data_IF_297817671638
#
_entry.id   IF_297817671638
#
_cell.length_a   1.000
_cell.length_b   1.000
_cell.length_c   1.000
_cell.angle_alpha   90.00
_cell.angle_beta   90.00
_cell.angle_gamma   90.00
#
_symmetry.space_group_name_H-M   'P 1'
#
loop_
_entity.id
_entity.type
_entity.pdbx_description
1 polymer ?
#
# COMPACT_ATOMS: atom_id res chain seq x y z
N UNK A 1 -25.94 -12.60 -11.31
CA UNK A 1 -24.44 -12.51 -11.54
C UNK A 1 -23.77 -13.42 -10.56
N UNK A 2 -23.73 -14.46 -11.44
CA UNK A 2 -23.30 -15.37 -10.23
C UNK A 2 -22.09 -16.52 -10.45
N UNK A 3 -21.55 -15.90 -11.16
CA UNK A 3 -20.15 -16.88 -12.00
C UNK A 3 -18.77 -16.00 -12.22
N UNK A 4 -18.31 -15.40 -11.58
CA UNK A 4 -17.58 -14.48 -11.50
C UNK A 4 -15.90 -15.27 -11.28
N UNK A 5 -16.01 -15.72 -10.13
CA UNK A 5 -15.05 -16.73 -9.85
C UNK A 5 -14.92 -18.28 -10.29
N UNK A 6 -16.09 -18.51 -10.81
CA UNK A 6 -15.45 -19.89 -11.06
C UNK A 6 -15.62 -19.65 -13.03
N UNK A 7 -15.63 -18.33 -13.49
CA UNK A 7 -15.55 -18.25 -14.71
C UNK A 7 -13.75 -17.71 -14.94
N UNK A 8 -13.26 -17.33 -13.68
CA UNK A 8 -12.07 -16.88 -13.92
C UNK A 8 -11.13 -18.09 -13.47
N UNK A 9 -11.55 -19.06 -12.60
CA UNK A 9 -10.71 -20.61 -12.91
C UNK A 9 -10.92 -21.25 -14.24
N UNK A 10 -11.86 -21.38 -14.88
CA UNK A 10 -12.00 -21.72 -15.91
C UNK A 10 -11.51 -21.32 -17.02
N UNK A 11 -10.90 -20.18 -16.81
CA UNK A 11 -10.07 -19.09 -17.51
C UNK A 11 -8.79 -19.39 -17.51
N UNK A 12 -8.23 -19.84 -16.28
CA UNK A 12 -7.06 -19.61 -15.72
C UNK A 12 -6.11 -21.23 -16.12
N UNK A 13 -7.37 -22.45 -15.97
CA UNK A 13 -7.11 -23.33 -16.25
C UNK A 13 -6.86 -24.01 -17.66
N UNK A 14 -8.06 -22.79 -18.62
CA UNK A 14 -7.57 -23.37 -20.18
C UNK A 14 -6.17 -22.55 -20.11
N UNK A 15 -6.42 -20.96 -19.96
CA UNK A 15 -4.45 -20.66 -19.94
C UNK A 15 -3.12 -21.54 -19.96
N UNK A 16 -3.54 -22.16 -18.76
CA UNK A 16 -2.14 -22.95 -18.31
C UNK A 16 -2.28 -24.14 -19.02
N UNK A 17 -3.80 -24.65 -19.66
CA UNK A 17 -3.49 -25.93 -20.44
C UNK A 17 -2.48 -25.44 -22.01
N UNK A 18 -2.99 -24.20 -22.23
CA UNK A 18 -2.39 -23.52 -23.69
C UNK A 18 -1.16 -23.26 -23.91
N UNK A 19 -0.73 -22.84 -22.22
CA UNK A 19 0.78 -22.72 -22.40
C UNK A 19 1.38 -24.11 -22.09
N UNK A 20 0.99 -25.44 -21.69
CA UNK A 20 1.20 -26.87 -21.68
C UNK A 20 1.09 -27.64 -22.80
N UNK A 21 1.73 -28.02 -23.92
CA UNK A 21 2.12 -28.83 -24.95
C UNK A 21 3.04 -29.15 -25.50
N UNK A 22 3.28 -30.47 -26.11
CA UNK A 22 4.90 -30.37 -26.07
C UNK A 22 5.26 -30.24 -27.70
N UNK A 23 6.47 -30.03 -28.03
CA UNK A 23 7.24 -30.28 -29.07
C UNK A 23 7.06 -31.82 -29.38
N UNK A 24 6.27 -32.44 -30.29
CA UNK A 24 6.40 -33.39 -31.47
C UNK A 24 7.49 -33.65 -32.46
N UNK A 25 8.35 -34.26 -32.37
CA UNK A 25 9.05 -35.26 -33.40
C UNK A 25 9.39 -34.45 -34.37
N UNK A 26 10.09 -34.28 -34.89
CA UNK A 26 10.23 -33.93 -36.64
C UNK A 26 11.47 -34.80 -36.69
N UNK A 27 10.88 -36.06 -37.75
CA UNK A 27 11.47 -37.24 -38.08
C UNK A 27 12.36 -36.68 -39.81
N UNK A 28 14.10 -36.78 -40.14
CA UNK A 28 14.19 -36.65 -41.57
C UNK A 28 13.87 -37.58 -42.24
N UNK A 29 13.28 -37.00 -43.47
CA UNK A 29 13.67 -37.71 -44.79
C UNK A 29 13.74 -36.70 -46.13
N UNK A 30 15.12 -36.59 -47.02
CA UNK A 30 15.05 -35.96 -48.28
C UNK A 30 14.19 -36.34 -49.25
N UNK A 31 14.36 -35.67 -50.28
CA UNK A 31 14.39 -36.01 -51.81
C UNK A 31 14.62 -34.77 -52.70
N UNK A 32 15.63 -34.95 -53.56
CA UNK A 32 16.49 -34.14 -54.27
C UNK A 32 15.24 -34.06 -55.53
N UNK A 33 15.62 -32.88 -56.48
CA UNK A 33 15.69 -32.73 -57.76
C UNK A 33 15.99 -31.24 -58.17
N UNK A 34 16.45 -31.02 -58.98
CA UNK A 34 17.86 -31.12 -60.31
C UNK A 34 18.02 -30.08 -61.63
N UNK A 35 19.23 -29.25 -60.79
CA UNK A 35 19.82 -28.73 -62.67
C UNK A 35 19.21 -27.64 -63.42
N UNK A 36 20.19 -26.27 -63.43
CA UNK A 36 20.54 -25.74 -64.18
C UNK A 36 21.48 -24.61 -64.06
N UNK A 37 22.70 -24.10 -64.35
CA UNK A 37 23.78 -23.90 -64.66
C UNK A 37 23.83 -23.91 -65.83
N UNK A 38 24.09 -22.80 -66.69
CA UNK A 38 25.44 -21.69 -66.75
C UNK A 38 25.06 -20.39 -67.26
N UNK A 39 25.61 -19.26 -67.27
CA UNK A 39 27.57 -19.16 -67.26
C UNK A 39 27.63 -17.60 -67.41
N UNK A 40 28.65 -17.03 -66.82
CA UNK A 40 29.27 -15.66 -66.59
C UNK A 40 29.76 -14.90 -67.83
N UNK A 41 28.99 -13.36 -67.38
CA UNK A 41 29.76 -12.15 -68.20
C UNK A 41 29.71 -11.37 -67.10
N UNK A 42 30.95 -10.67 -67.59
CA UNK A 42 31.04 -10.06 -66.73
C UNK A 42 30.49 -8.23 -66.50
N UNK A 43 30.90 -7.25 -65.87
CA UNK A 43 29.58 -6.10 -65.30
C UNK A 43 30.53 -4.92 -66.18
N UNK A 44 29.11 -4.14 -66.28
CA UNK A 44 29.06 -3.31 -67.25
C UNK A 44 29.00 -1.95 -66.03
N UNK A 45 29.76 -0.76 -66.16
CA UNK A 45 30.09 0.43 -65.51
C UNK A 45 28.91 1.54 -64.67
N UNK A 46 29.34 2.01 -63.85
CA UNK A 46 28.66 2.93 -63.04
C UNK A 46 27.97 4.05 -63.95
N UNK A 47 27.00 4.30 -64.04
CA UNK A 47 26.26 6.07 -64.04
C UNK A 47 26.42 6.53 -62.94
N UNK A 48 27.54 7.52 -63.08
CA UNK A 48 27.27 8.62 -61.76
C UNK A 48 26.38 9.62 -61.81
N UNK A 49 25.57 9.29 -61.16
CA UNK A 49 24.38 10.13 -60.95
C UNK A 49 24.26 10.92 -59.26
N UNK A 50 23.84 12.32 -59.49
CA UNK A 50 24.37 13.47 -58.52
C UNK A 50 24.30 13.40 -57.21
N UNK A 51 25.18 13.99 -56.20
CA UNK A 51 24.88 14.33 -55.04
C UNK A 51 23.56 14.99 -54.82
N UNK A 52 22.22 14.50 -53.85
CA UNK A 52 21.49 15.64 -53.15
C UNK A 52 21.76 16.13 -52.36
N UNK A 53 21.54 17.42 -52.21
CA UNK A 53 21.85 18.48 -51.30
C UNK A 53 20.65 17.72 -49.94
N UNK A 54 21.86 17.70 -48.92
CA UNK A 54 21.63 17.15 -47.60
C UNK A 54 21.01 18.21 -46.94
N UNK A 55 19.90 18.61 -46.34
CA UNK A 55 18.68 19.74 -45.61
C UNK A 55 19.41 18.98 -44.45
N UNK A 56 19.29 19.76 -43.18
CA UNK A 56 19.40 19.73 -42.16
C UNK A 56 18.86 18.43 -41.32
N UNK A 57 19.65 17.99 -40.50
CA UNK A 57 18.87 16.53 -40.24
C UNK A 57 17.78 16.99 -39.38
N UNK A 58 16.38 16.37 -39.45
CA UNK A 58 15.50 16.50 -38.56
C UNK A 58 15.67 16.73 -37.07
N UNK A 59 15.37 17.45 -36.31
CA UNK A 59 15.64 17.84 -34.65
C UNK A 59 14.75 16.26 -34.21
N UNK A 60 16.27 15.83 -33.30
CA UNK A 60 15.89 15.11 -32.69
C UNK A 60 14.25 14.89 -31.74
N UNK A 61 13.80 13.82 -31.66
CA UNK A 61 12.10 14.06 -31.23
C UNK A 61 12.88 14.78 -29.31
N UNK A 62 11.71 15.64 -29.02
CA UNK A 62 12.16 16.10 -27.56
C UNK A 62 12.56 14.95 -26.69
N UNK A 63 13.91 14.80 -25.88
CA UNK A 63 13.91 14.11 -24.94
C UNK A 63 12.69 13.48 -24.18
N UNK A 64 12.34 12.33 -23.41
CA UNK A 64 11.13 12.71 -22.84
C UNK A 64 11.54 12.94 -21.65
N UNK A 65 11.26 14.17 -21.27
CA UNK A 65 11.43 15.21 -19.98
C UNK A 65 11.38 14.31 -18.85
N UNK A 66 12.90 14.65 -18.32
CA UNK A 66 13.08 13.89 -16.88
C UNK A 66 12.03 14.48 -16.12
N UNK A 67 11.38 13.53 -15.96
CA UNK A 67 10.11 14.00 -15.01
C UNK A 67 10.84 14.23 -13.88
N UNK A 68 10.71 15.58 -13.16
CA UNK A 68 11.52 15.95 -11.80
C UNK A 68 11.50 14.87 -11.11
N UNK A 69 12.35 14.57 -10.47
CA UNK A 69 12.38 13.38 -9.68
C UNK A 69 12.58 14.44 -7.80
N UNK A 70 11.49 15.83 -8.10
CA UNK A 70 11.39 16.59 -6.77
C UNK A 70 10.18 16.52 -6.22
N UNK A 71 9.44 15.89 -7.07
CA UNK A 71 7.85 15.87 -6.89
C UNK A 71 7.70 15.54 -5.06
N UNK A 72 7.79 14.07 -4.38
CA UNK A 72 7.21 13.76 -3.20
C UNK A 72 8.12 14.55 -1.97
N UNK A 73 9.27 14.66 -2.03
CA UNK A 73 9.95 15.58 -0.95
C UNK A 73 9.43 17.08 -0.93
N UNK A 74 8.85 17.81 -2.32
CA UNK A 74 8.55 18.96 -1.74
C UNK A 74 6.56 19.05 -1.27
N UNK A 75 6.38 17.19 -1.59
CA UNK A 75 4.67 17.24 -0.83
C UNK A 75 4.62 17.23 0.20
N UNK A 76 5.68 16.87 1.40
CA UNK A 76 6.08 16.88 2.73
C UNK A 76 6.68 18.47 3.51
N UNK A 77 6.90 18.64 2.47
CA UNK A 77 7.48 20.02 3.07
C UNK A 77 6.67 21.13 3.25
N UNK A 78 5.63 20.98 1.71
CA UNK A 78 4.32 21.73 1.53
C UNK A 78 3.36 21.82 2.59
N UNK A 79 3.09 20.32 2.62
CA UNK A 79 1.99 19.65 4.13
C UNK A 79 2.75 20.53 4.95
N UNK A 80 3.66 20.16 5.50
CA UNK A 80 4.12 20.67 6.81
C UNK A 80 3.87 22.42 7.22
N UNK A 81 4.43 23.17 5.88
CA UNK A 81 4.48 24.68 5.86
C UNK A 81 3.09 24.93 6.05
N UNK A 82 2.46 24.37 5.41
CA UNK A 82 0.31 24.19 5.07
C UNK A 82 0.01 24.40 6.81
N UNK A 83 0.57 23.51 7.39
CA UNK A 83 -0.18 22.67 8.72
C UNK A 83 0.39 24.14 9.38
N UNK A 84 1.63 24.22 9.68
CA UNK A 84 2.23 25.45 10.32
C UNK A 84 1.43 26.62 10.31
N UNK A 85 1.38 26.93 9.39
CA UNK A 85 0.53 28.41 8.54
C UNK A 85 -0.76 27.86 9.42
N UNK A 86 -1.61 27.00 8.98
CA UNK A 86 -2.95 26.67 9.60
C UNK A 86 -3.46 26.80 11.52
N UNK A 87 -1.99 26.13 11.69
CA UNK A 87 -2.14 26.31 13.27
C UNK A 87 -1.82 27.84 13.78
N UNK A 88 -0.96 28.52 13.01
CA UNK A 88 -0.42 30.69 13.01
C UNK A 88 -2.15 30.61 12.79
N UNK A 89 -3.04 30.48 11.83
CA UNK A 89 -4.17 31.30 11.64
C UNK A 89 -5.15 30.61 12.41
N UNK A 90 -4.90 29.54 13.00
CA UNK A 90 -6.20 29.34 14.26
C UNK A 90 -6.26 29.56 15.83
N UNK A 91 -4.44 29.71 16.07
CA UNK A 91 -4.09 30.56 17.05
C UNK A 91 -4.45 31.78 17.65
N UNK A 92 -4.70 32.69 15.78
CA UNK A 92 -5.06 34.07 16.17
C UNK A 92 -6.61 33.92 16.02
N UNK A 93 -7.60 32.90 16.18
CA UNK A 93 -8.85 33.02 15.84
C UNK A 93 -9.90 33.11 17.20
N UNK A 94 -11.19 33.56 17.67
CA UNK A 94 -11.69 33.64 18.34
C UNK A 94 -12.08 32.70 19.20
N UNK A 95 -12.06 32.73 20.70
CA UNK A 95 -12.49 31.44 21.39
C UNK A 95 -14.23 30.80 21.24
N UNK A 96 -14.40 29.39 20.71
CA UNK A 96 -15.27 29.38 20.54
C UNK A 96 -16.04 28.81 21.61
N UNK A 97 -17.51 29.15 22.14
CA UNK A 97 -17.60 28.17 23.51
C UNK A 97 -18.06 26.94 23.36
N UNK A 98 -18.41 26.19 24.37
CA UNK A 98 -18.21 24.07 24.11
C UNK A 98 -19.41 23.94 23.67
N UNK A 99 -20.90 24.51 24.11
CA UNK A 99 -22.11 24.49 23.73
C UNK A 99 -22.26 24.46 22.06
N UNK A 100 -21.37 25.53 21.89
CA UNK A 100 -21.43 26.26 20.26
C UNK A 100 -20.89 25.35 19.37
N UNK A 101 -19.93 24.38 19.79
CA UNK A 101 -18.87 23.34 19.56
C UNK A 101 -19.32 21.83 19.01
N UNK A 102 -20.56 21.61 20.54
CA UNK A 102 -20.96 20.32 20.60
C UNK A 102 -22.12 20.47 19.45
N UNK A 103 -23.32 21.90 19.42
CA UNK A 103 -23.95 21.72 18.15
C UNK A 103 -23.76 21.36 17.07
N UNK A 104 -22.34 22.50 16.66
CA UNK A 104 -21.89 22.07 15.12
C UNK A 104 -21.21 20.89 15.01
N UNK A 105 -21.07 20.34 16.09
CA UNK A 105 -20.37 18.63 15.85
C UNK A 105 -21.12 18.03 15.55
N UNK A 106 -22.41 17.88 15.95
CA UNK A 106 -23.71 17.21 15.77
C UNK A 106 -24.46 16.86 14.42
N UNK A 107 -24.29 18.67 13.75
CA UNK A 107 -24.22 18.99 12.66
C UNK A 107 -22.90 18.15 11.40
N UNK A 108 -22.03 17.56 11.65
CA UNK A 108 -21.07 17.47 11.46
C UNK A 108 -20.97 16.08 11.58
N UNK A 109 -21.23 15.44 12.14
CA UNK A 109 -21.84 13.69 12.42
C UNK A 109 -22.86 13.17 11.21
N UNK A 110 -23.64 14.17 11.45
CA UNK A 110 -24.46 13.54 10.49
C UNK A 110 -24.15 14.20 9.05
N UNK A 111 -23.45 15.11 8.42
CA UNK A 111 -23.50 15.23 7.08
C UNK A 111 -21.92 14.65 6.65
N UNK A 112 -21.24 14.49 7.44
CA UNK A 112 -19.69 13.77 7.31
C UNK A 112 -19.43 12.72 7.67
N UNK A 113 -20.14 12.16 8.85
CA UNK A 113 -19.69 10.90 9.60
C UNK A 113 -18.72 11.37 10.46
N UNK A 114 -18.98 12.25 11.15
CA UNK A 114 -17.87 12.72 12.55
C UNK A 114 -18.36 11.69 13.23
N UNK A 115 -17.21 11.38 13.86
CA UNK A 115 -16.82 10.24 15.09
C UNK A 115 -17.17 10.84 16.87
N UNK A 116 -16.44 11.96 16.44
CA UNK A 116 -16.32 12.64 17.77
C UNK A 116 -15.34 13.59 17.71
N UNK A 117 -15.22 14.39 18.68
CA UNK A 117 -14.37 15.79 18.81
C UNK A 117 -12.72 15.09 19.30
N UNK A 118 -11.84 15.95 18.56
CA UNK A 118 -10.36 15.76 19.21
C UNK A 118 -9.75 17.07 19.79
N UNK A 119 -9.47 17.15 21.23
CA UNK A 119 -8.85 18.10 21.96
C UNK A 119 -7.52 17.92 21.28
N UNK A 120 -7.13 18.84 21.03
CA UNK A 120 -5.20 18.80 20.86
C UNK A 120 -5.11 20.41 21.55
N UNK A 121 -3.55 19.96 21.88
CA UNK A 121 -2.96 21.47 22.02
C UNK A 121 -1.94 21.64 20.53
N UNK A 122 -1.45 22.81 20.58
CA UNK A 122 -0.88 23.40 19.37
C UNK A 122 0.09 22.66 18.08
N UNK A 123 0.61 21.80 19.03
CA UNK A 123 1.29 20.53 18.43
C UNK A 123 0.60 19.72 17.49
N UNK A 124 -0.41 19.21 18.51
CA UNK A 124 -1.08 18.18 18.41
C UNK A 124 -1.43 18.24 16.94
N UNK A 125 -2.27 19.62 17.01
CA UNK A 125 -3.29 20.20 16.41
C UNK A 125 -2.53 20.28 14.40
N UNK A 126 -0.96 20.74 14.43
CA UNK A 126 -0.06 20.93 13.89
C UNK A 126 -0.08 19.03 13.06
N UNK A 127 0.63 18.39 13.45
CA UNK A 127 0.74 16.71 13.77
C UNK A 127 -0.35 16.14 12.78
N UNK A 128 -1.83 16.49 13.61
CA UNK A 128 -2.96 16.29 13.16
C UNK A 128 -3.42 16.55 11.73
N UNK A 129 -2.95 17.89 11.25
CA UNK A 129 -3.17 18.55 9.93
C UNK A 129 -2.10 18.04 9.00
N UNK A 130 -1.03 18.26 9.51
CA UNK A 130 -0.05 17.48 8.20
C UNK A 130 -0.27 16.01 8.09
N UNK A 131 -0.55 15.18 8.79
CA UNK A 131 -1.27 14.02 8.88
C UNK A 131 -2.40 13.74 7.92
N UNK A 132 -3.24 14.53 8.11
CA UNK A 132 -4.64 14.94 7.16
C UNK A 132 -4.21 15.04 5.84
N UNK A 133 -3.19 16.64 5.95
CA UNK A 133 -3.04 17.08 4.45
C UNK A 133 -2.20 15.53 3.57
N UNK A 134 -1.07 14.75 4.35
CA UNK A 134 -0.72 13.70 3.93
C UNK A 134 -1.45 12.38 3.37
N UNK A 135 -1.79 12.03 4.09
CA UNK A 135 -2.92 10.47 4.07
C UNK A 135 -4.08 10.81 2.78
N UNK A 136 -4.35 12.22 2.90
CA UNK A 136 -5.80 12.10 1.99
C UNK A 136 -4.97 12.81 1.04
N UNK A 137 -3.87 13.31 0.58
CA UNK A 137 -2.40 13.48 -0.84
C UNK A 137 -2.57 11.86 -1.41
N UNK A 138 -2.52 11.02 -0.46
CA UNK A 138 -1.83 9.75 -1.13
C UNK A 138 -3.75 9.32 -1.56
N UNK A 139 -4.14 9.43 -0.79
CA UNK A 139 -5.98 9.01 -1.25
C UNK A 139 -6.54 10.15 -2.59
N UNK A 140 -5.59 10.79 -2.83
CA UNK A 140 -5.99 11.51 -4.16
C UNK A 140 -6.78 12.58 -4.32
N UNK A 141 -6.39 13.31 -3.08
CA UNK A 141 -6.94 14.85 -2.42
C UNK A 141 -6.00 15.91 -2.06
N UNK A 142 -5.81 16.61 -3.13
CA UNK A 142 -4.91 17.81 -3.75
C UNK A 142 -5.47 19.30 -3.61
N UNK A 143 -6.20 19.31 -3.72
CA UNK A 143 -7.04 20.85 -3.33
C UNK A 143 -7.29 21.01 -2.06
N UNK A 144 -6.95 22.18 -1.64
CA UNK A 144 -7.19 22.94 -0.36
C UNK A 144 -7.76 24.34 -0.13
N UNK A 145 -9.34 24.02 0.31
CA UNK A 145 -10.08 25.03 0.58
C UNK A 145 -9.85 25.46 2.11
N UNK A 146 -9.14 26.50 2.56
CA UNK A 146 -9.32 27.44 3.67
C UNK A 146 -9.97 28.48 4.24
N UNK A 147 -11.30 28.15 4.56
CA UNK A 147 -12.14 29.09 4.96
C UNK A 147 -12.42 29.23 6.31
N UNK A 148 -11.91 30.68 6.74
CA UNK A 148 -12.10 30.84 7.74
C UNK A 148 -13.85 32.07 8.57
N UNK A 149 -13.71 31.13 9.35
CA UNK A 149 -15.89 31.47 9.03
C UNK A 149 -16.15 32.44 10.68
N UNK A 150 -15.88 33.73 10.34
CA UNK A 150 -15.68 34.20 11.66
C UNK A 150 -17.42 34.71 11.57
N UNK A 151 -17.97 34.02 13.26
CA UNK A 151 -19.47 33.35 13.10
C UNK A 151 -20.25 34.48 13.26
N UNK A 152 -21.14 34.49 11.87
CA UNK A 152 -22.71 34.94 12.25
C UNK A 152 -23.38 34.35 12.52
N UNK A 153 -23.65 35.28 13.88
CA UNK A 153 -25.07 35.08 15.29
C UNK A 153 -25.01 33.48 15.58
N UNK A 154 -24.96 32.08 15.12
CA UNK A 154 -25.11 30.52 15.27
C UNK A 154 -24.40 29.78 14.91
N UNK A 155 -23.16 30.26 14.65
CA UNK A 155 -22.21 29.12 14.14
C UNK A 155 -20.59 29.51 15.06
N UNK A 156 -19.97 28.24 15.81
CA UNK A 156 -18.95 28.88 16.68
C UNK A 156 -17.58 29.52 15.26
N UNK A 157 -17.36 30.43 15.80
CA UNK A 157 -15.56 30.96 15.05
C UNK A 157 -14.91 29.74 14.99
N UNK A 158 -14.36 29.51 13.57
CA UNK A 158 -14.09 28.16 13.20
C UNK A 158 -12.88 28.64 11.98
N UNK A 159 -12.38 27.86 11.99
CA UNK A 159 -10.91 27.35 10.12
C UNK A 159 -12.18 26.00 10.02
N UNK A 160 -12.41 25.85 8.62
CA UNK A 160 -12.57 24.88 8.36
C UNK A 160 -11.64 24.80 6.80
N UNK A 161 -10.92 23.17 6.76
CA UNK A 161 -10.27 22.81 5.84
C UNK A 161 -11.23 22.38 5.12
N UNK A 162 -11.24 21.93 3.65
CA UNK A 162 -12.30 21.20 2.32
C UNK A 162 -10.85 20.42 2.06
N UNK A 163 -10.70 19.38 1.68
CA UNK A 163 -9.91 18.80 0.88
C UNK A 163 -10.83 18.41 -0.20
N UNK A 164 -10.34 18.00 -1.84
CA UNK A 164 -11.10 18.32 -2.77
C UNK A 164 -10.54 17.12 -3.65
N UNK A 165 -10.72 15.78 -3.84
CA UNK A 165 -10.67 14.58 -4.56
C UNK A 165 -10.44 15.29 -6.10
N UNK A 166 -9.55 14.27 -6.87
CA UNK A 166 -9.29 14.25 -8.38
C UNK A 166 -11.29 14.24 -8.75
N UNK A 167 -11.79 12.73 -8.22
CA UNK A 167 -13.04 12.88 -8.43
C UNK A 167 -14.13 14.04 -8.49
N UNK A 168 -13.62 14.82 -7.61
CA UNK A 168 -14.45 16.36 -6.85
C UNK A 168 -15.51 15.51 -5.56
N UNK A 169 -14.97 14.37 -5.29
CA UNK A 169 -15.04 14.28 -3.65
C UNK A 169 -14.81 15.34 -2.70
N UNK A 170 -15.60 15.70 -1.69
CA UNK A 170 -14.90 16.91 -0.88
C UNK A 170 -14.42 16.12 0.96
N UNK A 171 -13.88 16.15 1.76
CA UNK A 171 -13.08 15.81 3.04
C UNK A 171 -13.01 17.12 3.46
N UNK A 172 -14.19 17.19 4.74
CA UNK A 172 -14.22 18.79 5.26
C UNK A 172 -13.78 18.24 6.76
N UNK A 173 -13.08 19.14 7.12
CA UNK A 173 -12.57 19.04 8.86
C UNK A 173 -12.88 20.63 9.38
N UNK A 174 -13.02 20.65 10.60
CA UNK A 174 -13.45 21.53 11.69
C UNK A 174 -12.58 22.00 12.10
N UNK A 175 -11.49 23.00 13.01
CA UNK A 175 -11.08 23.51 14.15
C UNK A 175 -11.50 24.25 14.57
N UNK A 176 -11.93 24.41 15.47
CA UNK A 176 -12.21 25.72 17.14
C UNK A 176 -11.30 25.92 18.08
N UNK A 177 -11.29 26.74 18.22
CA UNK A 177 -10.09 27.71 19.52
C UNK A 177 -11.20 27.15 20.86
N UNK A 178 -10.97 26.50 21.53
CA UNK A 178 -11.50 26.54 22.77
C UNK A 178 -10.94 27.24 23.86
N UNK A 179 -11.28 27.67 25.00
CA UNK A 179 -10.84 28.56 26.23
C UNK A 179 -9.20 27.40 26.78
N UNK A 180 -8.28 28.40 26.75
CA UNK A 180 -6.70 27.63 27.59
C UNK A 180 -6.27 26.93 25.90
N UNK A 181 -6.54 27.54 25.00
CA UNK A 181 -5.88 27.53 24.00
C UNK A 181 -5.63 26.10 23.01
N UNK A 182 -6.34 25.20 24.02
CA UNK A 182 -6.77 23.59 22.91
C UNK A 182 -7.57 24.19 21.95
N UNK A 183 -7.42 23.36 21.19
CA UNK A 183 -8.16 23.03 19.41
C UNK A 183 -9.41 21.93 19.71
N UNK A 184 -10.61 22.40 19.27
CA UNK A 184 -11.51 21.17 18.98
C UNK A 184 -11.42 20.67 17.56
N UNK A 185 -10.86 19.55 17.01
CA UNK A 185 -10.75 18.89 15.92
C UNK A 185 -12.15 17.79 15.64
N UNK A 186 -12.88 18.51 14.53
CA UNK A 186 -14.41 16.93 13.90
C UNK A 186 -14.43 17.32 12.97
N UNK A 187 -14.63 16.29 11.84
CA UNK A 187 -14.85 16.33 10.39
C UNK A 187 -14.78 15.10 9.86
N UNK A 188 -14.67 14.74 8.48
CA UNK A 188 -15.23 13.95 7.92
C UNK A 188 -14.47 12.33 8.46
N UNK A 189 -14.83 11.15 8.44
CA UNK A 189 -14.54 9.73 8.97
C UNK A 189 -13.25 9.63 8.42
N UNK A 190 -12.60 10.02 8.18
CA UNK A 190 -11.29 9.71 7.76
C UNK A 190 -10.17 10.19 8.46
N UNK A 191 -10.38 11.11 9.54
CA UNK A 191 -9.71 12.05 10.70
C UNK A 191 -9.34 10.85 11.52
N UNK A 192 -10.41 9.50 11.75
CA UNK A 192 -10.62 9.14 13.19
C UNK A 192 -9.61 7.96 12.95
N UNK A 193 -9.14 7.39 12.34
CA UNK A 193 -8.11 6.01 12.20
C UNK A 193 -6.89 7.07 12.46
N UNK A 194 -6.60 8.20 12.93
CA UNK A 194 -5.35 8.62 13.19
C UNK A 194 -5.52 8.87 14.75
N UNK A 195 -4.61 8.26 15.63
CA UNK A 195 -4.34 8.27 16.96
C UNK A 195 -2.91 9.31 17.10
N UNK A 196 -3.09 9.81 18.43
CA UNK A 196 -2.10 10.86 18.51
C UNK A 196 -0.83 10.29 18.52
N UNK A 197 0.19 11.37 18.36
CA UNK A 197 1.67 10.01 18.02
C UNK A 197 2.09 9.46 19.22
N UNK A 198 1.78 8.28 19.53
CA UNK A 198 2.55 7.38 20.75
C UNK A 198 4.11 7.87 21.08
N UNK A 199 4.51 8.13 22.25
CA UNK A 199 5.46 8.85 22.12
C UNK A 199 6.51 7.83 22.03
N UNK A 200 7.82 8.44 21.19
CA UNK A 200 8.90 7.80 20.74
C UNK A 200 9.69 6.46 21.61
N UNK A 201 9.16 7.11 23.12
CA UNK A 201 9.62 5.79 24.31
C UNK A 201 8.97 4.72 23.95
N UNK A 202 7.73 4.73 23.11
CA UNK A 202 7.07 3.18 22.78
C UNK A 202 7.92 2.33 21.42
N UNK A 203 8.72 3.15 21.26
CA UNK A 203 9.33 2.27 19.53
C UNK A 203 10.93 2.04 20.35
N UNK A 204 11.25 0.70 20.37
CA UNK A 204 12.33 0.22 20.62
C UNK A 204 13.47 0.54 19.16
N UNK A 205 13.39 0.48 17.52
CA UNK A 205 14.10 0.29 16.80
C UNK A 205 13.18 0.27 15.51
N UNK A 206 13.62 1.57 14.89
CA UNK A 206 13.32 1.78 13.53
C UNK A 206 14.55 0.70 12.34
N UNK A 207 13.95 0.34 11.19
CA UNK A 207 15.44 -0.29 10.25
C UNK A 207 14.74 -0.03 9.31
N UNK A 208 15.32 1.00 8.83
CA UNK A 208 15.17 1.41 7.54
C UNK A 208 15.62 0.70 6.13
N UNK A 209 15.54 -0.15 5.14
CA UNK A 209 15.96 -0.56 4.08
C UNK A 209 15.48 -0.08 2.85
N UNK A 210 16.86 0.57 2.66
CA UNK A 210 16.78 0.96 0.68
C UNK A 210 17.74 0.67 -0.10
N UNK A 211 17.31 0.31 -1.19
CA UNK A 211 16.98 -0.39 -2.24
C UNK A 211 18.62 0.41 -3.02
N UNK A 212 19.68 1.17 -2.39
CA UNK A 212 20.44 1.93 -3.10
C UNK A 212 21.51 2.17 -1.83
N UNK A 213 22.21 3.59 -1.87
CA UNK A 213 23.10 4.33 -1.32
C UNK A 213 22.44 4.72 -0.07
N UNK A 214 23.21 4.62 1.50
CA UNK A 214 22.89 5.16 2.24
C UNK A 214 21.82 6.41 2.36
N UNK A 215 20.61 6.25 2.81
CA UNK A 215 20.04 7.94 3.10
C UNK A 215 20.90 8.85 3.70
N UNK A 216 21.03 9.96 3.32
CA UNK A 216 21.68 11.27 4.20
C UNK A 216 20.86 11.28 5.01
N UNK A 217 20.99 12.66 5.85
CA UNK A 217 20.66 12.83 7.23
C UNK A 217 19.26 13.35 6.35
N UNK A 218 19.31 14.18 5.79
CA UNK A 218 17.86 15.21 4.71
C UNK A 218 16.36 13.39 4.71
N UNK A 219 17.25 12.58 4.09
CA UNK A 219 15.96 11.47 3.52
C UNK A 219 16.28 10.43 4.72
N UNK A 220 17.06 10.30 5.55
CA UNK A 220 16.59 9.49 6.71
C UNK A 220 15.51 10.12 7.56
N UNK A 221 15.87 11.53 7.79
CA UNK A 221 14.59 12.64 8.46
C UNK A 221 13.32 12.24 8.25
N UNK A 222 12.79 11.99 6.73
CA UNK A 222 11.98 12.30 5.87
C UNK A 222 11.41 10.62 5.69
N UNK A 223 12.22 9.80 5.87
CA UNK A 223 11.79 8.46 6.02
C UNK A 223 10.90 8.42 7.76
N UNK A 224 11.85 9.09 8.30
CA UNK A 224 11.43 8.22 9.69
C UNK A 224 9.85 9.64 9.81
N UNK A 225 9.95 10.86 9.51
CA UNK A 225 8.79 11.55 9.68
C UNK A 225 7.53 10.80 9.19
N UNK A 226 7.63 10.26 7.72
CA UNK A 226 6.61 9.64 6.59
C UNK A 226 5.95 8.18 7.66
N UNK A 227 7.05 7.90 8.05
CA UNK A 227 6.67 6.51 9.08
C UNK A 227 5.80 6.93 10.52
N UNK A 228 6.40 7.47 10.87
CA UNK A 228 5.77 8.78 12.15
C UNK A 228 4.89 9.60 12.19
N UNK A 229 4.09 9.96 11.08
CA UNK A 229 2.78 9.90 10.69
C UNK A 229 1.82 8.77 10.22
N UNK A 230 2.45 8.05 9.11
CA UNK A 230 1.79 6.18 9.25
C UNK A 230 1.43 5.74 10.07
N UNK A 231 2.68 5.34 11.14
CA UNK A 231 2.36 4.97 12.27
C UNK A 231 1.85 5.59 13.58
N UNK A 232 1.27 6.83 13.45
CA UNK A 232 1.15 7.59 14.29
C UNK A 232 2.02 7.48 16.03
N UNK A 233 3.26 7.81 15.31
CA UNK A 233 4.73 8.28 16.47
C UNK A 233 5.34 9.29 16.00
N UNK A 234 5.47 10.33 17.20
CA UNK A 234 6.83 11.32 17.22
C UNK A 234 7.79 10.73 16.56
N UNK A 235 8.43 10.80 15.60
CA UNK A 235 9.62 10.27 15.13
C UNK A 235 10.68 11.53 15.55
N UNK A 236 10.39 12.73 15.63
CA UNK A 236 11.22 13.28 16.17
C UNK A 236 11.75 13.37 17.27
N UNK A 237 12.04 13.03 18.22
CA UNK A 237 12.27 12.51 19.69
C UNK A 237 13.14 10.95 19.74
N UNK A 238 13.29 10.59 18.61
CA UNK A 238 14.06 9.21 18.37
C UNK A 238 14.96 9.41 18.47
N UNK A 239 16.18 9.10 19.43
CA UNK A 239 17.77 8.85 19.68
C UNK A 239 18.05 8.23 18.07
N UNK A 240 19.03 8.54 17.71
CA UNK A 240 19.48 7.99 16.66
C UNK A 240 20.40 6.82 16.73
N UNK A 241 20.92 6.38 18.00
CA UNK A 241 20.93 4.76 18.47
C UNK A 241 19.97 3.98 18.35
N UNK A 242 18.50 4.45 18.15
CA UNK A 242 17.42 3.74 18.01
C UNK A 242 17.26 3.75 16.33
N UNK A 243 17.99 3.98 15.73
CA UNK A 243 17.90 3.52 14.68
C UNK A 243 18.91 3.05 13.92
N UNK A 244 18.73 1.97 12.95
CA UNK A 244 19.43 1.28 12.20
C UNK A 244 18.69 1.37 10.43
N UNK A 245 20.06 1.42 9.56
CA UNK A 245 20.24 1.54 8.43
C UNK A 245 20.51 0.74 7.93
N UNK A 246 19.88 -0.37 6.57
CA UNK A 246 20.52 -1.47 5.82
C UNK A 246 20.42 -1.09 4.59
N UNK A 247 21.28 -1.56 3.75
CA UNK A 247 21.83 -1.39 1.97
C UNK A 247 22.24 -2.66 1.49
N UNK A 248 21.82 -2.52 0.50
CA UNK A 248 22.23 -3.64 -0.40
C UNK A 248 21.15 -4.60 -0.84
N UNK A 249 20.38 -4.71 -0.18
CA UNK A 249 19.21 -5.12 -0.67
C UNK A 249 17.98 -4.87 -1.01
N UNK A 250 17.12 -5.27 -1.72
CA UNK A 250 15.95 -4.83 -2.31
C UNK A 250 15.05 -4.55 -1.24
N UNK A 251 14.37 -3.20 -1.00
CA UNK A 251 13.43 -2.40 -0.16
C UNK A 251 12.14 -3.30 -0.43
N UNK A 252 12.02 -4.25 0.85
CA UNK A 252 10.72 -5.05 0.79
C UNK A 252 10.24 -5.41 2.09
N UNK A 253 9.07 -5.40 1.87
CA UNK A 253 8.67 -6.06 3.95
C UNK A 253 9.51 -6.94 4.69
N UNK A 254 10.15 -8.25 3.71
CA UNK A 254 10.40 -9.64 3.68
C UNK A 254 12.06 -9.28 4.07
N UNK A 255 12.78 -7.95 3.52
CA UNK A 255 14.00 -7.89 3.89
C UNK A 255 14.23 -6.79 5.33
N UNK A 256 13.06 -5.83 5.43
CA UNK A 256 12.75 -5.43 6.81
C UNK A 256 13.30 -6.36 7.55
N UNK A 257 11.96 -7.32 7.37
CA UNK A 257 12.20 -8.32 8.72
C UNK A 257 13.29 -9.34 9.03
N UNK A 258 13.79 -9.63 7.90
CA UNK A 258 15.08 -10.52 8.06
C UNK A 258 15.93 -9.81 8.68
N UNK A 259 16.55 -8.20 8.36
CA UNK A 259 17.13 -7.22 9.14
C UNK A 259 16.99 -6.91 10.35
N UNK A 260 15.52 -7.64 10.93
CA UNK A 260 14.60 -7.47 12.30
C UNK A 260 15.28 -8.75 12.94
N UNK A 261 14.74 -9.46 12.22
CA UNK A 261 15.27 -11.19 12.61
C UNK A 261 16.84 -11.50 12.98
N UNK A 262 17.62 -10.55 12.22
CA UNK A 262 19.24 -10.56 12.49
C UNK A 262 19.90 -9.90 13.82
N UNK A 263 19.07 -8.85 13.71
CA UNK A 263 19.23 -8.01 14.96
C UNK A 263 18.62 -8.61 16.28
N UNK A 264 17.58 -9.70 16.29
CA UNK A 264 17.11 -10.04 17.48
C UNK A 264 17.95 -11.24 17.77
N UNK A 265 18.61 -11.89 16.84
CA UNK A 265 19.49 -13.03 17.21
C UNK A 265 21.02 -12.38 17.53
N UNK A 266 21.35 -10.85 17.11
CA UNK A 266 22.09 -10.71 17.37
C UNK A 266 21.64 -9.74 19.17
N UNK A 267 20.95 -10.29 19.27
CA UNK A 267 20.40 -9.90 20.93
C UNK A 267 20.38 -8.31 20.78
N UNK A 268 20.65 -7.58 20.09
CA UNK A 268 20.44 -6.48 19.94
C UNK A 268 18.66 -5.55 20.16
N UNK A 269 17.92 -6.39 20.04
CA UNK A 269 16.37 -6.77 20.52
C UNK A 269 15.90 -7.40 21.14
N UNK A 270 14.60 -6.57 21.73
CA UNK A 270 14.56 -7.75 22.85
C UNK A 270 13.36 -9.40 21.92
N UNK A 271 12.49 -9.54 23.27
CA UNK A 271 12.50 -11.21 22.55
C UNK A 271 11.30 -10.38 21.50
N UNK A 272 10.42 -11.89 20.96
CA UNK A 272 9.70 -11.51 20.00
C UNK A 272 9.70 -10.24 19.22
N UNK A 273 10.73 -9.58 18.42
CA UNK A 273 10.68 -8.24 18.02
C UNK A 273 10.10 -8.61 16.21
N UNK A 274 9.92 -9.23 15.78
CA UNK A 274 9.59 -9.56 14.84
C UNK A 274 7.82 -9.68 15.03
N UNK A 275 7.35 -10.30 15.94
CA UNK A 275 5.57 -10.39 16.28
C UNK A 275 5.46 -8.81 16.52
N UNK A 276 6.52 -8.06 17.15
CA UNK A 276 6.04 -6.29 17.33
C UNK A 276 6.69 -5.49 16.60
N UNK A 277 6.94 -5.90 15.53
CA UNK A 277 7.24 -5.18 14.27
C UNK A 277 6.12 -4.91 13.07
N UNK A 278 5.90 -3.58 12.92
CA UNK A 278 5.37 -3.12 11.76
C UNK A 278 6.25 -2.53 10.64
N UNK A 279 5.59 -2.81 9.57
CA UNK A 279 6.49 -2.14 8.32
C UNK A 279 5.54 -1.74 7.24
N UNK A 280 6.76 -0.36 6.52
CA UNK A 280 5.76 0.81 6.16
C UNK A 280 6.89 0.64 5.16
N UNK A 281 6.16 0.94 3.96
CA UNK A 281 6.70 1.01 2.06
C UNK A 281 6.77 2.72 2.26
N UNK A 282 7.49 3.08 1.77
CA UNK A 282 7.89 4.72 1.69
C UNK A 282 8.30 4.77 0.51
N UNK A 283 7.39 6.00 -0.17
CA UNK A 283 8.40 6.19 -1.27
C UNK A 283 8.49 7.84 -0.97
N UNK A 284 9.89 7.75 -0.75
CA UNK A 284 10.10 9.52 -0.90
C UNK A 284 10.82 10.14 -2.07
N UNK A 285 10.67 9.53 -3.58
CA UNK A 285 11.28 9.87 -4.78
C UNK A 285 12.17 9.40 -5.19
N UNK A 286 12.98 8.45 -4.86
CA UNK A 286 14.25 7.94 -5.14
C UNK A 286 14.12 6.53 -5.23
N UNK A 287 12.79 5.96 -5.31
CA UNK A 287 12.37 4.75 -5.09
C UNK A 287 11.95 4.26 -3.91
N UNK A 288 11.01 3.25 -3.64
CA UNK A 288 10.93 2.63 -2.26
C UNK A 288 11.80 2.13 -1.44
N UNK A 289 11.61 2.60 -0.60
CA UNK A 289 12.21 2.36 1.30
C UNK A 289 11.14 1.78 2.06
N UNK A 290 11.33 0.84 2.84
CA UNK A 290 11.43 0.13 3.65
C UNK A 290 11.18 0.53 5.36
N UNK A 291 10.57 1.18 5.98
CA UNK A 291 10.66 1.19 7.31
C UNK A 291 10.17 0.51 8.62
N UNK A 292 10.94 -0.65 9.24
CA UNK A 292 10.34 -1.33 10.04
C UNK A 292 10.27 -0.43 11.25
N UNK A 293 9.50 -0.83 12.14
CA UNK A 293 9.06 -0.02 13.63
C UNK A 293 9.03 -1.21 14.58
N UNK A 294 9.77 -1.29 15.06
CA UNK A 294 9.97 -2.53 16.19
C UNK A 294 9.54 -1.69 17.36
N UNK A 295 8.37 -2.11 18.21
CA UNK A 295 7.73 -1.66 19.24
C UNK A 295 7.91 -2.34 20.63
N UNK A 296 8.66 -1.41 21.75
CA UNK A 296 8.95 -1.92 23.28
C UNK A 296 7.84 -2.81 24.02
N UNK A 297 6.81 -2.63 23.71
CA UNK A 297 5.48 -3.43 23.99
C UNK A 297 4.72 -4.53 22.61
N UNK A 298 4.47 -5.49 23.78
CA UNK A 298 3.23 -6.11 22.45
C UNK A 298 2.22 -5.52 21.90
N UNK A 299 2.11 -6.03 20.77
CA UNK A 299 0.82 -5.64 20.38
C UNK A 299 -0.37 -6.68 20.09
N UNK A 300 -0.92 -6.71 21.26
CA UNK A 300 -2.30 -7.17 21.09
C UNK A 300 -2.94 -7.61 20.32
N UNK A 301 -2.56 -8.14 18.97
CA UNK A 301 -3.00 -8.96 17.97
C UNK A 301 -3.36 -10.19 17.73
N UNK A 302 -4.15 -10.56 17.21
CA UNK A 302 -5.11 -12.41 17.45
C UNK A 302 -3.80 -13.03 16.56
N UNK A 303 -3.63 -12.83 15.38
CA UNK A 303 -2.47 -13.54 14.96
C UNK A 303 -1.24 -12.66 13.93
N UNK A 304 -0.52 -12.56 15.34
CA UNK A 304 0.89 -11.47 15.18
C UNK A 304 1.89 -12.38 14.36
N UNK A 305 1.35 -13.58 13.90
CA UNK A 305 2.78 -14.64 13.28
C UNK A 305 2.67 -13.97 11.48
N UNK A 306 1.38 -13.95 11.17
CA UNK A 306 0.93 -12.97 9.88
C UNK A 306 2.07 -12.17 9.09
N UNK A 307 2.64 -11.16 10.84
CA UNK A 307 3.66 -10.48 9.53
C UNK A 307 4.66 -10.95 9.14
N UNK A 308 5.11 -12.11 9.33
CA UNK A 308 6.19 -12.61 8.94
C UNK A 308 5.89 -13.53 8.00
N UNK A 309 4.88 -14.72 8.06
CA UNK A 309 4.75 -15.05 7.05
C UNK A 309 3.91 -14.52 6.00
N UNK A 310 2.91 -13.97 5.71
CA UNK A 310 2.52 -12.76 4.69
C UNK A 310 3.92 -12.16 3.49
N UNK A 311 4.45 -11.46 4.25
CA UNK A 311 5.90 -10.88 2.81
C UNK A 311 6.65 -11.80 2.39
N UNK A 312 6.83 -13.05 3.19
CA UNK A 312 7.42 -14.48 2.79
C UNK A 312 7.05 -14.95 1.54
N UNK A 313 5.41 -14.74 1.70
CA UNK A 313 4.56 -15.86 0.89
C UNK A 313 4.43 -15.00 -0.45
N UNK A 314 4.28 -13.62 -0.32
CA UNK A 314 4.06 -12.45 -1.10
C UNK A 314 5.56 -12.61 -2.22
N UNK A 315 6.19 -12.32 -1.56
CA UNK A 315 8.02 -12.38 -1.91
C UNK A 315 8.09 -13.63 -3.06
N UNK A 316 7.48 -14.99 -2.46
CA UNK A 316 7.84 -16.33 -3.15
C UNK A 316 6.69 -16.40 -4.87
N UNK A 317 6.03 -15.84 -4.08
CA UNK A 317 4.64 -15.14 -5.65
C UNK A 317 5.03 -14.73 -6.63
N UNK A 318 5.61 -13.32 -6.37
CA UNK A 318 6.37 -12.47 -7.22
C UNK A 318 7.75 -13.31 -7.74
N UNK A 319 8.44 -13.89 -7.31
CA UNK A 319 9.55 -14.68 -8.24
C UNK A 319 9.05 -15.37 -9.41
N UNK A 320 7.77 -15.64 -9.27
CA UNK A 320 7.19 -16.96 -10.34
C UNK A 320 5.80 -15.54 -11.73
N UNK A 321 5.49 -14.93 -10.86
CA UNK A 321 4.65 -13.45 -11.72
C UNK A 321 5.10 -12.11 -11.00
N UNK A 322 5.97 -11.94 -11.60
CA UNK A 322 7.11 -10.22 -11.28
C UNK A 322 5.97 -8.96 -11.37
N UNK A 323 5.07 -9.75 -12.60
CA UNK A 323 3.96 -8.29 -12.84
C UNK A 323 2.81 -8.59 -11.88
N UNK A 324 2.90 -8.94 -10.92
CA UNK A 324 1.87 -8.82 -10.20
C UNK A 324 2.13 -7.80 -8.74
N UNK A 325 4.06 -7.65 -8.85
CA UNK A 325 4.25 -6.60 -7.70
C UNK A 325 4.38 -5.00 -8.48
N UNK A 326 3.67 -5.18 -9.35
CA UNK A 326 3.72 -3.26 -9.64
C UNK A 326 2.03 -3.33 -10.00
N UNK A 327 0.82 -3.96 -8.81
CA UNK A 327 -0.21 -3.74 -9.07
C UNK A 327 -0.43 -3.21 -7.48
N UNK A 328 -1.58 -1.84 -7.73
CA UNK A 328 -1.60 -1.44 -6.46
C UNK A 328 -1.98 -1.90 -5.40
N UNK A 329 -2.66 -2.99 -5.82
CA UNK A 329 -3.62 -3.63 -4.83
C UNK A 329 -2.83 -4.81 -3.87
N UNK A 330 -1.92 -5.28 -4.93
CA UNK A 330 -0.42 -5.88 -4.65
C UNK A 330 -0.13 -5.50 -3.57
N UNK A 331 1.07 -4.64 -3.84
CA UNK A 331 1.88 -3.86 -3.30
C UNK A 331 0.94 -3.45 -1.79
N UNK A 332 0.04 -3.16 -1.75
CA UNK A 332 -0.42 -2.96 -0.53
C UNK A 332 -0.60 -4.01 0.67
N UNK A 333 -0.59 -4.91 -0.31
CA UNK A 333 -0.95 -6.20 0.80
C UNK A 333 0.66 -6.47 1.94
N UNK A 334 1.45 -5.76 1.40
CA UNK A 334 2.47 -6.01 2.18
C UNK A 334 2.53 -4.54 3.61
N UNK A 335 1.67 -3.68 3.21
CA UNK A 335 1.14 -2.41 3.87
C UNK A 335 0.98 -2.37 4.88
N UNK A 336 1.41 -1.46 6.01
CA UNK A 336 0.92 -1.99 7.37
C UNK A 336 -0.49 -2.20 7.64
N UNK A 337 -1.60 -0.38 6.98
CA UNK A 337 -3.04 -0.92 7.44
C UNK A 337 -3.40 -2.37 6.87
N UNK A 338 -3.04 -2.94 5.73
CA UNK A 338 -3.26 -4.34 5.30
C UNK A 338 -3.27 -5.14 6.83
N UNK A 339 -1.92 -5.36 6.63
CA UNK A 339 -1.34 -5.78 7.67
C UNK A 339 -1.94 -6.25 9.05
N UNK A 340 -2.11 -5.06 9.58
CA UNK A 340 -2.70 -5.09 10.99
C UNK A 340 -4.04 -5.22 10.86
N UNK A 341 -4.68 -5.07 10.01
CA UNK A 341 -5.78 -5.59 9.49
C UNK A 341 -6.04 -7.11 9.71
N UNK A 342 -5.44 -7.86 8.90
CA UNK A 342 -5.26 -9.42 8.86
C UNK A 342 -4.80 -9.67 10.11
N UNK A 343 -3.88 -9.78 10.76
CA UNK A 343 -2.95 -9.79 12.34
C UNK A 343 -4.37 -9.59 12.97
N UNK A 344 -5.31 -9.08 13.21
CA UNK A 344 -6.81 -8.40 13.85
C UNK A 344 -7.79 -9.13 13.35
N UNK A 345 -7.54 -10.06 12.24
CA UNK A 345 -9.01 -9.59 12.04
C UNK A 345 -9.63 -11.62 12.54
N UNK A 346 -10.89 -11.60 12.77
CA UNK A 346 -11.79 -12.48 13.18
C UNK A 346 -11.84 -13.38 12.11
N UNK A 347 -12.44 -14.55 12.43
CA UNK A 347 -12.90 -15.09 10.71
C UNK A 347 -14.37 -14.76 10.64
N UNK A 348 -14.23 -14.88 9.26
CA UNK A 348 -15.46 -13.95 8.25
C UNK A 348 -15.33 -12.87 8.34
N UNK A 349 -14.39 -12.15 8.06
CA UNK A 349 -13.84 -10.37 8.14
C UNK A 349 -13.74 -10.09 6.70
N UNK A 350 -14.32 -9.28 6.65
CA UNK A 350 -13.89 -8.40 5.36
C UNK A 350 -13.77 -6.81 5.41
N UNK A 351 -12.65 -6.19 4.46
CA UNK A 351 -12.50 -5.00 4.66
C UNK A 351 -11.95 -4.59 3.44
N UNK A 352 -12.81 -3.00 3.03
CA UNK A 352 -12.87 -2.88 1.87
C UNK A 352 -11.48 -1.43 1.71
N UNK A 353 -10.43 -1.83 1.02
CA UNK A 353 -9.29 -0.77 1.28
C UNK A 353 -9.13 -0.06 -0.67
N UNK A 354 -8.78 1.40 -0.64
CA UNK A 354 -8.65 1.63 -1.85
C UNK A 354 -8.80 0.68 -3.43
N UNK A 355 -7.17 0.24 -3.07
CA UNK A 355 -7.17 -0.49 -4.58
C UNK A 355 -7.60 -2.10 -4.06
N UNK A 356 -8.03 -2.76 -2.68
CA UNK A 356 -7.88 -4.23 -2.89
C UNK A 356 -8.80 -4.35 -1.46
N UNK A 357 -9.95 -5.04 -1.97
CA UNK A 357 -10.56 -5.63 -0.75
C UNK A 357 -9.99 -7.12 -0.36
N UNK A 358 -10.01 -6.85 1.18
CA UNK A 358 -9.01 -8.13 1.64
C UNK A 358 -10.05 -8.86 2.62
N UNK A 359 -10.47 -9.82 2.05
CA UNK A 359 -11.11 -11.18 3.28
C UNK A 359 -10.63 -12.25 3.96
N UNK A 360 -10.64 -12.35 5.47
CA UNK A 360 -9.84 -13.51 5.89
C UNK A 360 -10.59 -14.61 6.65
N UNK A 361 -10.28 -15.91 6.31
CA UNK A 361 -10.80 -17.22 6.95
C UNK A 361 -9.54 -17.57 7.81
N UNK A 362 -9.86 -18.09 8.94
CA UNK A 362 -9.29 -18.52 9.88
C UNK A 362 -9.64 -20.00 9.72
N UNK A 363 -8.69 -21.11 9.72
CA UNK A 363 -9.05 -22.75 9.88
C UNK A 363 -8.21 -23.24 11.34
N UNK A 364 -8.90 -24.02 11.80
CA UNK A 364 -7.85 -24.55 13.31
C UNK A 364 -7.10 -25.60 12.20
N UNK A 365 -6.49 -25.63 11.78
CA UNK A 365 -5.59 -26.81 10.60
C UNK A 365 -4.75 -26.57 9.57
N UNK A 366 -3.90 -26.93 9.54
CA UNK A 366 -2.39 -26.33 8.49
C UNK A 366 -2.30 -27.85 7.73
N UNK A 367 -3.19 -28.79 7.22
CA UNK A 367 -3.07 -29.67 6.51
C UNK A 367 -3.83 -29.50 5.24
N UNK A 368 -3.01 -29.35 4.27
CA UNK A 368 -3.89 -28.82 2.57
C UNK A 368 -5.57 -29.70 2.28
N UNK A 369 -5.18 -31.37 2.66
CA UNK A 369 -6.33 -32.23 2.78
C UNK A 369 -7.73 -32.43 3.35
N UNK A 370 -6.97 -31.71 4.69
CA UNK A 370 -7.76 -31.71 5.87
C UNK A 370 -8.73 -30.36 5.70
N UNK A 371 -8.16 -29.34 5.51
CA UNK A 371 -8.89 -28.00 5.24
C UNK A 371 -9.81 -28.04 4.03
N UNK A 372 -9.31 -29.10 2.94
CA UNK A 372 -10.31 -29.20 1.87
C UNK A 372 -11.89 -29.73 2.61
N UNK A 373 -11.58 -31.15 3.34
CA UNK A 373 -11.89 -31.71 4.17
C UNK A 373 -13.23 -31.24 4.76
N UNK A 374 -13.48 -29.75 5.15
CA UNK A 374 -13.91 -29.34 6.00
C UNK A 374 -14.61 -28.12 5.20
N UNK A 375 -14.23 -27.46 3.88
CA UNK A 375 -14.51 -26.99 2.81
C UNK A 375 -16.36 -27.58 2.49
N UNK A 376 -17.64 -26.41 2.81
CA UNK A 376 -18.74 -27.30 2.08
C UNK A 376 -18.65 -27.13 0.40
N UNK A 377 -18.39 -28.23 0.30
CA UNK A 377 -17.75 -28.46 -1.25
C UNK A 377 -16.44 -28.14 -1.82
N UNK A 378 -16.40 -27.52 -3.17
CA UNK A 378 -14.72 -27.44 -3.71
C UNK A 378 -14.46 -25.74 -3.09
N UNK A 379 -12.86 -25.73 -3.35
CA UNK A 379 -12.88 -24.66 -2.81
C UNK A 379 -12.76 -23.38 -3.60
N UNK A 380 -13.30 -23.66 -4.96
CA UNK A 380 -13.71 -22.71 -5.77
C UNK A 380 -15.09 -22.59 -5.43
N UNK A 381 -16.13 -23.20 -4.79
CA UNK A 381 -17.75 -23.08 -4.92
C UNK A 381 -17.49 -22.29 -3.54
N UNK A 382 -16.31 -22.58 -2.91
CA UNK A 382 -16.64 -22.41 -1.49
C UNK A 382 -15.89 -20.74 -1.12
N UNK A 383 -14.93 -20.30 -1.50
CA UNK A 383 -14.05 -19.11 -2.04
C UNK A 383 -15.33 -18.03 -3.18
N UNK A 384 -15.98 -18.52 -3.89
CA UNK A 384 -17.01 -17.88 -4.79
C UNK A 384 -18.34 -17.66 -3.47
N UNK A 385 -19.01 -18.47 -2.73
CA UNK A 385 -20.00 -18.05 -1.61
C UNK A 385 -19.41 -17.47 -0.55
N UNK A 386 -18.12 -17.47 -0.17
CA UNK A 386 -17.37 -16.81 0.76
C UNK A 386 -17.61 -15.11 0.86
N UNK A 387 -16.94 -15.10 -0.21
CA UNK A 387 -16.22 -13.75 -1.11
C UNK A 387 -18.12 -13.11 -1.31
N UNK A 388 -18.44 -13.44 -1.92
CA UNK A 388 -20.07 -12.83 -2.24
C UNK A 388 -21.28 -12.91 -0.83
N UNK A 389 -20.89 -13.93 0.22
CA UNK A 389 -21.35 -13.47 1.40
C UNK A 389 -20.84 -12.24 2.46
N UNK A 390 -19.69 -12.08 1.73
CA UNK A 390 -18.87 -10.60 2.31
C UNK A 390 -19.08 -9.54 1.45
N UNK A 391 -19.42 -9.33 0.34
CA UNK A 391 -20.04 -8.56 -0.58
C UNK A 391 -18.98 -7.85 -0.97
N UNK A 392 -17.82 -8.96 -1.68
CA UNK A 392 -16.54 -8.65 -2.30
C UNK A 392 -17.23 -8.28 -3.69
N UNK A 393 -16.50 -7.15 -4.15
CA UNK A 393 -16.78 -6.24 -5.42
C UNK A 393 -15.68 -6.64 -6.76
N UNK A 394 -16.26 -8.14 -6.58
CA UNK A 394 -15.05 -8.69 -8.28
C UNK A 394 -15.49 -8.29 -9.36
N UNK A 395 -14.62 -7.69 -9.35
CA UNK A 395 -14.17 -7.37 -11.00
C UNK A 395 -13.52 -6.13 -11.00
N UNK A 396 -14.32 -5.13 -9.82
CA UNK A 396 -14.11 -3.91 -9.43
C UNK A 396 -12.64 -3.38 -9.26
N UNK A 397 -12.42 -4.02 -7.87
CA UNK A 397 -11.01 -3.79 -7.19
C UNK A 397 -10.25 -5.39 -6.89
N UNK A 398 -9.08 -5.11 -6.84
CA UNK A 398 -8.45 -6.18 -6.43
C UNK A 398 -9.15 -7.00 -5.22
N UNK A 399 -9.06 -8.17 -5.41
CA UNK A 399 -9.63 -9.22 -4.20
C UNK A 399 -8.38 -9.89 -3.80
N UNK A 400 -8.15 -10.00 -2.16
CA UNK A 400 -7.36 -10.92 -1.65
C UNK A 400 -7.88 -12.21 -0.76
N UNK A 401 -8.30 -12.55 -0.96
CA UNK A 401 -8.62 -13.90 0.34
C UNK A 401 -7.30 -14.61 1.14
N UNK A 402 -6.93 -13.84 2.47
CA UNK A 402 -6.56 -14.46 3.17
C UNK A 402 -6.66 -16.24 3.98
N UNK A 403 -6.37 -17.03 3.79
CA UNK A 403 -6.55 -18.73 4.58
C UNK A 403 -5.73 -18.39 5.55
N UNK A 404 -6.07 -18.19 7.02
CA UNK A 404 -5.25 -18.27 8.15
C UNK A 404 -5.32 -19.50 8.73
N UNK A 405 -4.45 -20.46 8.84
CA UNK A 405 -4.72 -21.72 9.04
C UNK A 405 -3.33 -21.58 10.62
N UNK A 406 -3.95 -22.11 11.96
CA UNK A 406 -3.12 -22.51 12.87
C UNK A 406 -4.01 -24.07 13.47
N UNK A 407 -3.09 -24.91 13.77
CA UNK A 407 -3.25 -25.83 15.00
C UNK A 407 -3.43 -26.06 15.76
N UNK A 408 -2.70 -24.60 16.52
CA UNK A 408 -2.35 -24.57 17.54
C UNK A 408 -1.50 -25.17 18.50
N UNK A 409 -0.07 -25.82 17.39
CA UNK A 409 1.02 -26.30 18.22
C UNK A 409 1.99 -25.72 17.23
N UNK A 410 2.40 -23.93 17.31
CA UNK A 410 2.99 -23.15 16.74
C UNK A 410 3.23 -22.90 14.72
N UNK A 411 2.85 -24.21 14.46
CA UNK A 411 2.14 -24.22 12.68
C UNK A 411 1.81 -23.64 12.35
N UNK A 412 1.74 -23.09 12.09
CA UNK A 412 0.53 -21.73 11.07
C UNK A 412 1.10 -21.70 9.54
N UNK A 413 0.13 -21.58 8.96
CA UNK A 413 0.30 -21.09 7.57
C UNK A 413 -0.29 -20.47 6.69
N UNK A 414 -0.17 -19.78 5.95
CA UNK A 414 -1.18 -18.83 4.85
C UNK A 414 -1.71 -19.56 3.64
N UNK A 415 -2.75 -18.86 2.77
CA UNK A 415 -2.73 -19.95 1.92
C UNK A 415 -3.63 -18.04 1.05
N UNK A 416 -3.06 -17.76 0.02
CA UNK A 416 -3.80 -16.55 -0.85
C UNK A 416 -4.21 -17.35 -1.96
N UNK A 417 -5.64 -16.31 -1.92
CA UNK A 417 -6.43 -16.18 -3.38
C UNK A 417 -6.44 -14.56 -3.64
N UNK A 418 -5.78 -14.38 -4.62
CA UNK A 418 -5.71 -12.99 -5.43
C UNK A 418 -6.50 -12.55 -6.63
N UNK A 419 -7.35 -12.22 -6.82
CA UNK A 419 -8.06 -12.20 -8.03
C UNK A 419 -7.94 -10.50 -8.24
N UNK A 420 -7.07 -9.94 -9.54
CA UNK A 420 -6.96 -8.72 -9.88
C UNK A 420 -8.31 -8.26 -10.83
N UNK A 421 -8.78 -7.25 -10.45
CA UNK A 421 -10.09 -6.45 -11.24
C UNK A 421 -10.24 -6.62 -12.68
N UNK A 422 -8.81 -6.87 -13.51
CA UNK A 422 -9.51 -6.91 -14.72
C UNK A 422 -8.69 -7.53 -15.60
N UNK A 423 -7.97 -8.63 -15.32
CA UNK A 423 -6.56 -9.57 -15.92
C UNK A 423 -6.80 -10.93 -15.31
N UNK A 424 -7.65 -11.63 -16.64
CA UNK A 424 -8.24 -13.33 -16.20
C UNK A 424 -6.49 -14.38 -16.35
N UNK A 425 -5.61 -13.63 -16.56
CA UNK A 425 -4.26 -14.58 -16.58
C UNK A 425 -3.22 -14.36 -15.25
N UNK A 426 -3.79 -13.68 -14.51
CA UNK A 426 -2.52 -13.31 -13.28
C UNK A 426 -3.36 -13.56 -11.67
N UNK A 427 -4.27 -14.63 -11.80
CA UNK A 427 -4.61 -14.94 -10.32
C UNK A 427 -3.69 -15.52 -9.53
N UNK A 428 -3.81 -15.38 -8.50
CA UNK A 428 -2.93 -16.04 -7.58
C UNK A 428 -3.99 -17.29 -7.19
N UNK A 429 -3.78 -18.71 -7.28
CA UNK A 429 -4.88 -19.21 -6.28
C UNK A 429 -4.10 -20.27 -5.42
N UNK A 430 -3.95 -20.73 -4.56
CA UNK A 430 -3.76 -21.96 -3.46
C UNK A 430 -3.62 -23.32 -4.30
N UNK A 431 -2.86 -23.46 -5.00
CA UNK A 431 -3.12 -24.74 -5.57
C UNK A 431 -2.64 -26.15 -4.92
N UNK A 432 -2.10 -26.18 -3.90
CA UNK A 432 -2.64 -27.07 -3.12
C UNK A 432 -4.02 -27.26 -1.99
N UNK A 433 -4.76 -26.04 -2.01
CA UNK A 433 -6.29 -25.99 -1.78
C UNK A 433 -6.89 -26.57 -3.18
N UNK A 434 -6.52 -26.86 -4.19
CA UNK A 434 -7.28 -27.49 -5.77
C UNK A 434 -7.34 -28.38 -5.69
N UNK A 435 -8.89 -29.00 -6.64
CA UNK A 435 -8.92 -30.31 -6.39
C UNK A 435 -8.38 -30.13 -8.29
N UNK A 436 -7.20 -30.47 -8.15
CA UNK A 436 -6.44 -30.59 -9.57
C UNK A 436 -6.70 -31.68 -10.64
N UNK A 437 -7.77 -31.82 -11.29
CA UNK A 437 -7.95 -32.90 -12.44
C UNK A 437 -6.92 -33.64 -12.98
#
# INVERSE_FOLDING_TARGET
MAWAVHGWFANYVLSQRISRHPRILGGSMAFRFGRKRPRALGPPPEPRHARPKIGPPPEPPPEPGRARASEPASRFQDSREKATGLVGVAEVFDVAASDDIEQDFLTVAQVWGAERVLDLDPKGLEWLIEKILADNASEGFYSHGIFAEMAPKQRPPRIQLNLTGVSGEERSFRIAKRTEGIFAVYGHASMYGVHPPRPPADVERFVMVCSGAYPDHQESWWLLHAVGLRASVDATGVPASAVTTSTGQRATVAGANSTVARLADEAQLAPAALERTSAYIIDVGRGPSVVAVVWKSDRNEANPWVRTRIPWHLEKVERTSPELAHRPGWTFLEDEPAMSFVANASDKTARQFKDVFIAVSIVPETAPDRILSRLPGTFEQWSDTFLHDLGAPLGEIDVALWILAADGTENNAVHLLFLPSYHPGVAVIPTDLMHLP
#
